data_IF_277311907145
#
_entry.id   IF_277311907145
#
_cell.length_a   1.000
_cell.length_b   1.000
_cell.length_c   1.000
_cell.angle_alpha   90.00
_cell.angle_beta   90.00
_cell.angle_gamma   90.00
#
_symmetry.space_group_name_H-M   'P 1'
#
loop_
_entity.id
_entity.type
_entity.pdbx_description
1 polymer ?
#
# COMPACT_ATOMS: atom_id res chain seq x y z
N UNK A 1 -36.05 -72.89 -2.44
CA UNK A 1 -34.77 -73.10 -2.46
C UNK A 1 -34.25 -71.67 -2.67
N UNK A 2 -33.15 -71.25 -1.77
CA UNK A 2 -32.31 -69.76 -2.54
C UNK A 2 -32.88 -68.41 -2.37
N UNK A 3 -33.08 -67.98 -1.11
CA UNK A 3 -32.10 -67.34 -0.60
C UNK A 3 -30.87 -65.95 -1.10
N UNK A 4 -31.51 -64.57 -0.97
CA UNK A 4 -30.50 -64.03 -0.57
C UNK A 4 -29.58 -62.67 -1.73
N UNK A 5 -29.57 -61.67 -1.98
CA UNK A 5 -28.91 -60.07 -1.14
C UNK A 5 -29.23 -58.68 -1.85
N UNK A 6 -29.96 -58.10 -1.30
CA UNK A 6 -30.04 -56.63 -1.54
C UNK A 6 -28.51 -55.60 -1.38
N UNK A 7 -27.80 -55.30 -2.12
CA UNK A 7 -26.49 -54.43 -2.25
C UNK A 7 -27.44 -53.19 -3.21
N UNK A 8 -27.41 -52.00 -1.91
CA UNK A 8 -27.06 -51.02 -2.23
C UNK A 8 -26.49 -49.72 -2.96
N UNK A 9 -25.78 -49.04 -3.55
CA UNK A 9 -24.97 -48.42 -3.75
C UNK A 9 -25.18 -47.08 -3.66
N UNK A 10 -25.53 -46.31 -2.83
CA UNK A 10 -25.00 -44.86 -2.95
C UNK A 10 -23.91 -44.12 -3.40
N UNK A 11 -23.57 -43.52 -4.31
CA UNK A 11 -22.58 -42.54 -5.16
C UNK A 11 -22.97 -40.70 -5.20
N UNK A 12 -22.41 -40.42 -4.03
CA UNK A 12 -22.56 -39.02 -3.84
C UNK A 12 -21.99 -38.42 -4.68
N UNK A 13 -23.36 -37.62 -5.42
CA UNK A 13 -22.83 -36.22 -6.19
C UNK A 13 -21.93 -35.33 -6.00
N UNK A 14 -20.70 -35.03 -5.62
CA UNK A 14 -20.80 -33.63 -5.57
C UNK A 14 -20.55 -32.64 -6.29
N UNK A 15 -21.18 -31.28 -5.92
CA UNK A 15 -20.91 -30.29 -6.45
C UNK A 15 -20.55 -29.13 -5.31
N UNK A 16 -19.36 -29.38 -5.44
CA UNK A 16 -18.43 -28.44 -4.46
C UNK A 16 -18.52 -26.75 -4.86
N UNK A 17 -19.20 -26.39 -3.42
CA UNK A 17 -19.60 -24.86 -3.90
C UNK A 17 -18.25 -23.97 -3.76
N UNK A 18 -18.92 -23.28 -5.21
CA UNK A 18 -17.81 -22.25 -5.31
C UNK A 18 -17.36 -20.84 -4.66
N UNK A 19 -16.95 -21.34 -3.37
CA UNK A 19 -16.96 -19.96 -2.38
C UNK A 19 -15.75 -19.12 -3.10
N UNK A 20 -16.75 -17.89 -3.89
CA UNK A 20 -16.11 -17.30 -4.20
C UNK A 20 -15.50 -16.20 -2.74
N UNK A 21 -14.37 -16.30 -1.79
CA UNK A 21 -13.52 -15.80 -1.49
C UNK A 21 -13.62 -14.21 -1.85
N UNK A 22 -14.83 -13.70 -1.40
CA UNK A 22 -14.76 -11.97 -1.42
C UNK A 22 -14.22 -12.20 0.06
N UNK A 23 -12.57 -11.59 -0.36
CA UNK A 23 -11.58 -11.28 1.15
C UNK A 23 -12.32 -10.13 1.43
N UNK A 24 -12.74 -10.12 2.67
CA UNK A 24 -13.13 -8.94 3.12
C UNK A 24 -11.77 -8.09 2.88
N UNK A 25 -11.92 -7.01 2.53
CA UNK A 25 -11.28 -5.40 2.75
C UNK A 25 -10.36 -5.55 3.85
N UNK A 26 -9.19 -5.56 3.45
CA UNK A 26 -8.20 -5.59 5.35
C UNK A 26 -8.47 -3.85 5.64
N UNK A 27 -9.05 -3.87 6.77
CA UNK A 27 -8.62 -3.08 7.93
C UNK A 27 -7.83 -2.22 7.98
N UNK A 28 -6.78 -2.01 7.47
CA UNK A 28 -5.71 -1.45 7.52
C UNK A 28 -4.66 -1.40 6.05
N UNK A 29 -3.71 -0.66 5.39
CA UNK A 29 -2.90 -1.28 4.37
C UNK A 29 -2.00 -1.94 4.90
N UNK A 30 -1.78 -3.15 3.80
CA UNK A 30 -1.06 -4.46 4.36
C UNK A 30 0.84 -3.86 4.44
N UNK A 31 0.84 -3.97 5.44
CA UNK A 31 2.49 -3.76 5.88
C UNK A 31 3.46 -4.24 5.03
N UNK A 32 4.53 -3.39 4.78
CA UNK A 32 6.00 -4.16 3.67
C UNK A 32 6.32 -3.19 2.90
N UNK A 33 7.12 -3.79 1.47
CA UNK A 33 7.74 -2.50 0.86
C UNK A 33 6.38 -2.56 -0.53
N UNK A 34 6.47 -1.60 -1.33
CA UNK A 34 5.47 -1.40 -2.22
C UNK A 34 6.70 -0.38 -3.19
N UNK A 35 6.72 -1.39 -4.20
CA UNK A 35 7.53 -0.78 -5.48
C UNK A 35 6.82 -0.09 -6.12
N UNK A 36 6.93 0.89 -7.39
CA UNK A 36 6.49 1.57 -8.45
C UNK A 36 7.16 2.09 -9.28
N UNK A 37 7.01 2.76 -10.53
CA UNK A 37 7.49 3.67 -11.24
C UNK A 37 7.93 5.07 -10.56
N UNK A 38 9.40 5.54 -10.25
CA UNK A 38 9.40 6.73 -9.52
C UNK A 38 8.73 6.65 -8.37
N UNK A 39 8.39 5.28 -7.66
CA UNK A 39 7.48 5.31 -6.55
C UNK A 39 7.80 4.46 -5.46
N UNK A 40 8.32 4.71 -3.91
CA UNK A 40 8.29 3.30 -3.35
C UNK A 40 7.59 3.78 -1.73
N UNK A 41 7.04 2.62 -1.14
CA UNK A 41 5.80 3.35 -0.02
C UNK A 41 6.59 2.60 0.72
N UNK A 42 6.73 2.38 2.14
CA UNK A 42 7.09 1.56 2.96
C UNK A 42 6.28 1.83 3.98
N UNK A 43 5.56 0.84 4.33
CA UNK A 43 4.37 0.56 5.63
C UNK A 43 4.89 -0.27 6.57
N UNK A 44 4.60 0.10 7.91
CA UNK A 44 4.78 -0.70 9.02
C UNK A 44 3.89 -0.65 9.89
N UNK A 45 3.81 -0.28 11.32
CA UNK A 45 2.61 -1.03 12.18
C UNK A 45 2.47 0.54 12.52
N UNK A 46 3.38 1.60 12.61
CA UNK A 46 3.66 2.67 13.58
C UNK A 46 3.74 3.67 12.24
N UNK A 47 3.98 3.71 11.45
CA UNK A 47 4.40 4.81 10.00
C UNK A 47 4.40 4.12 8.90
N UNK A 48 4.54 5.04 7.95
CA UNK A 48 4.13 5.01 6.86
C UNK A 48 5.23 6.17 5.97
N UNK A 49 6.37 5.73 5.41
CA UNK A 49 7.14 6.33 4.52
C UNK A 49 6.73 6.47 2.39
N UNK A 50 6.69 7.51 2.16
CA UNK A 50 6.12 7.39 0.56
C UNK A 50 6.85 8.05 0.16
N UNK A 51 7.60 7.79 -1.26
CA UNK A 51 8.76 8.81 -2.04
C UNK A 51 7.44 8.43 -3.39
N UNK A 52 7.78 9.63 -4.37
CA UNK A 52 7.28 9.92 -5.24
C UNK A 52 8.78 10.83 -6.12
N UNK A 53 8.84 9.86 -7.06
CA UNK A 53 10.11 10.79 -7.90
C UNK A 53 11.64 11.36 -6.47
N UNK A 54 11.63 12.49 -6.76
CA UNK A 54 12.84 13.06 -5.47
C UNK A 54 12.22 13.52 -4.67
N UNK A 55 11.32 13.64 -4.24
CA UNK A 55 10.21 13.95 -2.71
C UNK A 55 9.95 12.72 -2.20
N UNK A 56 9.71 13.07 -0.73
CA UNK A 56 9.01 12.40 0.58
C UNK A 56 8.09 12.70 0.90
N UNK A 57 7.30 11.68 1.97
CA UNK A 57 6.48 12.23 3.21
C UNK A 57 6.36 10.87 3.86
N UNK A 58 5.37 11.52 4.66
CA UNK A 58 5.57 10.59 6.04
C UNK A 58 3.94 10.50 6.51
N UNK A 59 3.89 9.58 7.19
CA UNK A 59 2.20 9.13 7.75
C UNK A 59 2.74 8.26 9.05
N UNK A 60 1.56 9.44 10.27
CA UNK A 60 2.08 8.36 11.59
C UNK A 60 0.74 7.38 12.03
N UNK A 61 1.57 5.94 12.69
CA UNK A 61 0.38 4.75 12.66
C UNK A 61 0.11 4.12 11.65
N UNK A 62 -0.56 3.02 11.74
CA UNK A 62 -1.08 2.14 10.84
C UNK A 62 -2.15 3.37 9.57
N UNK A 63 -2.40 2.96 8.38
CA UNK A 63 -3.10 3.59 7.36
C UNK A 63 -4.67 2.99 7.31
N UNK A 64 -5.43 3.24 7.86
CA UNK A 64 -6.79 2.78 7.72
C UNK A 64 -7.57 2.74 6.15
N UNK A 65 -8.20 1.53 5.97
CA UNK A 65 -8.90 1.61 4.91
C UNK A 65 -10.22 1.50 5.05
N UNK A 66 -11.23 2.02 4.07
CA UNK A 66 -12.40 2.07 4.44
C UNK A 66 -13.01 0.60 3.77
N UNK A 67 -14.30 0.20 3.34
CA UNK A 67 -14.99 -0.51 3.00
C UNK A 67 -14.66 -0.81 1.58
N UNK A 68 -14.76 0.12 0.99
CA UNK A 68 -14.48 0.51 -0.69
C UNK A 68 -12.67 0.32 -0.83
N UNK A 69 -11.57 -0.07 0.10
CA UNK A 69 -10.13 -0.11 0.06
C UNK A 69 -9.52 1.43 -0.43
N UNK A 70 -10.05 2.41 0.10
CA UNK A 70 -9.91 3.57 -0.51
C UNK A 70 -9.06 4.48 1.77
N UNK A 71 -7.97 4.73 1.73
CA UNK A 71 -8.15 5.56 2.45
C UNK A 71 -7.86 7.63 2.49
N UNK A 72 -7.91 8.42 3.10
CA UNK A 72 -7.70 9.38 3.36
C UNK A 72 -6.68 9.73 4.34
N UNK A 73 -5.94 10.36 4.53
CA UNK A 73 -5.26 10.20 6.20
C UNK A 73 -4.15 11.82 5.87
N UNK A 74 -4.13 12.07 6.84
CA UNK A 74 -3.26 13.04 7.63
C UNK A 74 -1.80 13.19 7.22
N UNK A 75 -0.47 13.58 6.72
CA UNK A 75 0.82 12.87 6.95
C UNK A 75 1.49 14.50 6.89
N UNK A 76 3.13 14.81 6.64
CA UNK A 76 3.70 15.76 6.35
C UNK A 76 4.60 15.21 5.13
N UNK A 77 4.94 16.49 4.49
CA UNK A 77 5.68 16.00 3.17
C UNK A 77 6.73 17.09 2.86
N UNK A 78 7.66 16.35 2.49
CA UNK A 78 9.37 17.48 2.18
C UNK A 78 9.22 17.38 0.24
N UNK A 79 8.59 18.62 -0.05
CA UNK A 79 8.92 18.93 -1.47
C UNK A 79 9.87 19.35 -2.27
N UNK A 80 11.50 19.39 -1.69
CA UNK A 80 12.41 19.62 -2.03
C UNK A 80 13.70 18.43 -1.26
N UNK A 81 13.80 17.15 -1.50
CA UNK A 81 14.28 16.42 -1.02
C UNK A 81 15.91 15.80 -1.81
N UNK A 82 15.88 15.77 -2.70
CA UNK A 82 17.12 15.37 -3.62
C UNK A 82 17.71 16.86 -4.55
N UNK A 83 19.19 16.38 -4.36
CA UNK A 83 19.95 15.87 -3.38
C UNK A 83 20.41 16.01 -2.10
N UNK A 84 19.52 17.12 -1.83
CA UNK A 84 19.73 17.96 -0.56
C UNK A 84 18.45 18.12 0.08
N UNK A 85 18.06 17.62 1.34
CA UNK A 85 16.56 18.22 1.94
C UNK A 85 16.45 19.58 2.09
N UNK A 86 15.59 20.25 1.92
CA UNK A 86 15.91 21.95 2.06
C UNK A 86 14.53 22.31 2.17
N UNK A 87 14.24 23.12 3.71
CA UNK A 87 13.08 23.45 4.07
C UNK A 87 12.09 22.55 4.62
N UNK A 88 11.03 22.84 5.22
CA UNK A 88 10.60 22.21 6.56
C UNK A 88 9.52 21.15 6.17
N UNK A 89 9.06 20.09 6.42
CA UNK A 89 7.85 19.01 6.06
C UNK A 89 6.91 19.67 6.21
N UNK A 90 6.27 20.14 5.24
CA UNK A 90 4.65 20.86 5.25
C UNK A 90 3.66 19.95 5.31
N UNK A 91 2.34 20.53 5.66
CA UNK A 91 1.43 19.90 6.00
C UNK A 91 0.74 18.48 4.47
N UNK A 92 0.69 17.60 4.46
CA UNK A 92 -0.08 16.79 3.48
C UNK A 92 -0.98 15.97 3.37
N UNK A 93 -2.18 15.78 2.74
CA UNK A 93 -3.64 14.95 2.53
C UNK A 93 -2.93 13.70 1.54
N UNK A 94 -2.84 12.17 1.87
CA UNK A 94 -2.14 11.02 1.62
C UNK A 94 -3.59 10.33 0.91
N UNK A 95 -4.45 10.71 -0.18
CA UNK A 95 -5.28 9.80 -0.67
C UNK A 95 -4.95 8.37 -1.62
N UNK A 96 -5.36 7.50 -1.25
CA UNK A 96 -4.92 6.05 -1.64
C UNK A 96 -6.02 5.42 -1.69
N UNK A 97 -5.91 4.33 -3.70
CA UNK A 97 -7.32 3.24 -3.21
C UNK A 97 -6.20 1.59 -3.94
N UNK A 98 -6.44 0.85 -2.73
CA UNK A 98 -5.85 -0.68 -2.74
C UNK A 98 -7.13 -1.48 -3.92
N UNK A 99 -6.28 -1.96 -4.82
CA UNK A 99 -6.95 -3.41 -5.24
C UNK A 99 -6.22 -4.33 -5.77
N UNK A 100 -6.64 -5.64 -4.90
CA UNK A 100 -5.64 -6.55 -4.36
C UNK A 100 -4.41 -5.87 -3.97
N UNK A 101 -3.11 -6.53 -4.61
CA UNK A 101 -1.67 -5.52 -4.11
C UNK A 101 -1.26 -4.91 -4.96
N UNK A 102 -2.25 -4.20 -5.43
CA UNK A 102 -1.85 -2.71 -6.14
C UNK A 102 -2.58 -1.43 -5.62
N UNK A 103 -1.40 -0.63 -5.32
CA UNK A 103 -2.43 1.16 -4.45
C UNK A 103 -2.19 1.75 -5.63
N UNK A 104 -2.85 2.97 -5.74
CA UNK A 104 -2.68 4.01 -6.57
C UNK A 104 -2.78 5.18 -5.44
N UNK A 105 -1.60 5.78 -5.10
CA UNK A 105 -1.70 6.72 -4.43
C UNK A 105 -1.45 8.19 -4.90
N UNK A 106 -2.01 9.21 -4.49
CA UNK A 106 -1.85 10.53 -4.89
C UNK A 106 -1.47 11.68 -3.44
N UNK A 107 -0.76 12.34 -3.00
CA UNK A 107 -0.38 13.28 -2.53
C UNK A 107 -1.05 14.76 -2.60
N UNK A 108 -1.74 15.59 -1.53
CA UNK A 108 -1.93 16.86 -1.69
C UNK A 108 -1.49 17.16 -0.60
N UNK A 109 0.02 18.29 -0.94
CA UNK A 109 0.68 19.43 -0.09
C UNK A 109 0.26 20.34 -0.19
N UNK A 110 -0.36 21.39 1.17
CA UNK A 110 -0.51 21.94 1.47
C UNK A 110 1.50 23.11 1.74
N UNK A 111 1.47 23.75 0.50
CA UNK A 111 3.08 24.94 0.53
C UNK A 111 2.60 26.34 1.18
N UNK A 112 2.69 26.07 2.22
CA UNK A 112 2.74 26.83 3.76
C UNK A 112 3.90 28.53 3.21
N UNK A 113 5.04 27.81 2.19
CA UNK A 113 5.92 29.06 2.47
C UNK A 113 5.22 29.22 1.26
N UNK A 114 5.18 29.01 -0.08
CA UNK A 114 4.61 29.52 -1.47
C UNK A 114 3.22 30.17 -2.06
N UNK A 115 2.12 29.73 -0.43
CA UNK A 115 1.00 29.59 -0.35
C UNK A 115 0.27 29.32 -1.26
N UNK A 116 0.01 28.08 -1.92
CA UNK A 116 -0.21 27.27 -2.77
C UNK A 116 -0.18 25.54 -2.57
N UNK A 117 -1.13 24.94 -3.31
CA UNK A 117 -1.53 23.81 -3.23
C UNK A 117 -0.68 22.61 -3.90
N UNK A 118 0.18 21.73 -3.38
CA UNK A 118 0.86 21.14 -4.60
C UNK A 118 0.50 19.85 -4.56
N UNK A 119 0.18 18.79 -6.14
CA UNK A 119 0.22 17.59 -6.22
C UNK A 119 1.11 17.05 -6.64
N UNK A 120 1.21 15.40 -6.07
CA UNK A 120 2.44 14.44 -6.87
C UNK A 120 1.58 13.41 -6.82
N UNK A 121 1.60 12.74 -7.60
CA UNK A 121 1.16 11.37 -8.24
C UNK A 121 -0.22 11.73 -9.20
N UNK A 122 -1.03 10.83 -9.76
CA UNK A 122 -1.23 9.60 -9.08
C UNK A 122 0.40 8.85 -9.35
N UNK A 123 0.60 7.84 -8.38
CA UNK A 123 1.78 6.95 -8.78
C UNK A 123 0.83 5.68 -8.17
N UNK A 124 1.48 4.31 -8.70
CA UNK A 124 1.31 3.37 -8.89
C UNK A 124 2.33 2.66 -8.41
N UNK A 125 2.14 1.76 -7.00
CA UNK A 125 2.98 0.91 -6.46
C UNK A 125 2.49 -0.89 -6.04
N UNK A 126 3.25 -1.83 -6.15
CA UNK A 126 2.40 -2.85 -5.81
C UNK A 126 3.36 -3.50 -4.54
N UNK A 127 2.80 -4.17 -3.48
CA UNK A 127 2.83 -5.14 -2.69
C UNK A 127 4.39 -5.44 -3.19
N UNK A 128 5.24 -5.64 -2.63
CA UNK A 128 6.66 -6.78 -2.91
C UNK A 128 7.72 -6.17 -4.06
N UNK A 129 7.51 -5.40 -4.54
CA UNK A 129 7.94 -5.18 -5.56
C UNK A 129 9.06 -4.18 -4.64
N UNK A 130 10.23 -4.39 -5.58
CA UNK A 130 11.54 -2.98 -5.49
C UNK A 130 11.16 -1.74 -6.23
N UNK A 131 11.00 -0.79 -5.44
CA UNK A 131 10.77 0.58 -6.41
C UNK A 131 12.00 1.14 -6.78
N UNK A 132 11.60 1.32 -8.21
CA UNK A 132 12.59 1.93 -9.57
C UNK A 132 12.34 3.73 -9.31
N UNK A 133 13.13 4.33 -8.26
CA UNK A 133 12.95 5.69 -8.27
C UNK A 133 14.29 6.49 -9.29
N UNK A 134 14.65 5.67 -10.51
CA UNK A 134 15.63 6.16 -11.39
C UNK A 134 17.18 7.05 -10.49
N UNK A 135 16.51 8.34 -10.53
CA UNK A 135 17.99 9.09 -10.57
C UNK A 135 17.66 9.36 -9.27
N UNK A 136 16.73 9.08 -7.96
CA UNK A 136 16.85 9.79 -6.99
C UNK A 136 16.67 8.23 -5.68
N UNK A 137 18.12 8.20 -5.59
CA UNK A 137 18.01 7.18 -4.76
C UNK A 137 17.82 7.23 -3.16
N UNK A 138 16.91 8.24 -2.90
CA UNK A 138 16.19 8.24 -1.53
C UNK A 138 16.04 6.99 -0.95
N UNK A 139 15.32 5.79 -1.41
CA UNK A 139 15.00 4.37 -0.66
C UNK A 139 16.23 3.54 -0.48
N UNK A 140 17.07 3.56 -1.99
CA UNK A 140 18.12 2.75 -1.90
C UNK A 140 19.08 2.63 -0.56
N UNK A 141 19.30 3.46 0.48
CA UNK A 141 19.75 3.10 1.43
C UNK A 141 18.88 2.27 2.39
N UNK A 142 19.40 1.17 2.87
CA UNK A 142 18.50 0.76 4.01
C UNK A 142 18.68 1.49 5.24
N UNK A 143 17.29 1.78 5.92
CA UNK A 143 17.39 2.05 7.14
C UNK A 143 17.94 0.94 7.89
N UNK A 144 19.60 1.17 8.22
CA UNK A 144 20.02 -0.23 9.14
C UNK A 144 19.15 -0.77 10.18
N UNK A 145 18.78 -1.65 10.15
CA UNK A 145 18.28 -2.57 11.05
C UNK A 145 19.06 -3.05 11.89
N UNK A 146 19.86 -2.34 12.88
CA UNK A 146 20.43 -2.40 13.74
C UNK A 146 19.60 -3.80 14.37
N UNK A 147 19.95 -4.78 13.80
CA UNK A 147 19.48 -5.86 14.66
C UNK A 147 20.98 -6.16 16.01
N UNK A 148 20.19 -5.48 17.18
CA UNK A 148 20.71 -6.32 18.32
C UNK A 148 20.60 -7.46 19.19
#
# INVERSE_FOLDING_TARGET
MRRIVLLAAVGAAACRAAASEFAAAPADLPLGTWGGDSAGFIVSDTAAHLHIACTFGDLSGRVPLDASGRFDVGGSYVLRAYPIAVGPSLPARFAGRLEGAVLTVTVTVDDTVQHQRVVRGPVVVRLGDAPRLGPCPICRRPIFTTRR
#
